data_IF_954763744624
#
_entry.id   IF_954763744624
#
_cell.length_a   1.000
_cell.length_b   1.000
_cell.length_c   1.000
_cell.angle_alpha   90.00
_cell.angle_beta   90.00
_cell.angle_gamma   90.00
#
_symmetry.space_group_name_H-M   'P 1'
#
loop_
_entity.id
_entity.type
_entity.pdbx_description
1 polymer ?
#
# COMPACT_ATOMS: atom_id res chain seq x y z
N UNK A 1 14.69 17.17 4.30
CA UNK A 1 13.26 16.08 3.84
C UNK A 1 12.17 16.56 4.58
N UNK A 2 11.21 16.66 4.32
CA UNK A 2 9.65 16.83 4.82
C UNK A 2 8.83 16.42 4.07
N UNK A 3 8.29 15.22 5.45
CA UNK A 3 7.62 13.88 4.85
C UNK A 3 6.16 13.98 5.51
N UNK A 4 4.88 14.22 4.55
CA UNK A 4 3.69 14.08 5.19
C UNK A 4 3.54 12.04 4.98
N UNK A 5 2.76 12.03 6.40
CA UNK A 5 2.48 10.27 7.08
C UNK A 5 1.09 10.70 6.64
N UNK A 6 0.32 9.40 6.75
CA UNK A 6 -0.46 8.82 7.05
C UNK A 6 -1.01 7.43 7.04
N UNK A 7 -2.01 7.33 7.69
CA UNK A 7 -2.71 5.43 8.23
C UNK A 7 -4.12 5.58 8.27
N UNK A 8 -4.32 5.12 6.61
CA UNK A 8 -6.07 4.24 6.62
C UNK A 8 -6.11 3.03 5.94
N UNK A 9 -6.59 2.23 6.89
CA UNK A 9 -6.78 0.65 7.08
C UNK A 9 -8.06 0.26 7.82
N UNK A 10 -8.51 -0.79 6.80
CA UNK A 10 -9.48 -1.16 7.28
C UNK A 10 -9.85 -2.71 6.12
N UNK A 11 -9.72 -3.91 6.76
CA UNK A 11 -9.87 -5.23 5.87
C UNK A 11 -11.40 -4.97 5.49
N UNK A 12 -11.88 -5.25 4.25
CA UNK A 12 -13.06 -5.30 3.89
C UNK A 12 -13.79 -6.21 3.46
N UNK A 13 -15.24 -6.69 3.53
CA UNK A 13 -16.04 -7.82 3.21
C UNK A 13 -16.99 -7.28 2.57
N UNK A 14 -16.97 -7.27 0.92
CA UNK A 14 -18.37 -6.24 0.07
C UNK A 14 -19.55 -7.90 0.23
N UNK A 15 -19.43 -8.58 0.92
CA UNK A 15 -20.55 -9.63 1.18
C UNK A 15 -21.49 -9.34 2.11
N UNK A 16 -21.20 -8.41 2.86
CA UNK A 16 -22.05 -7.96 4.31
C UNK A 16 -22.79 -6.78 4.13
N UNK A 17 -23.66 -6.86 4.25
CA UNK A 17 -24.65 -5.46 4.35
C UNK A 17 -24.15 -4.90 5.66
N UNK A 18 -23.20 -5.45 6.99
CA UNK A 18 -23.02 -4.67 7.77
C UNK A 18 -21.75 -3.41 7.11
N UNK A 19 -22.30 -1.65 7.58
CA UNK A 19 -21.30 -0.84 7.36
C UNK A 19 -20.19 -0.69 8.46
N UNK A 20 -19.17 -0.80 7.97
CA UNK A 20 -18.15 -0.07 9.21
C UNK A 20 -18.03 1.48 9.26
N UNK A 21 -18.32 1.86 10.39
CA UNK A 21 -18.67 2.90 10.44
C UNK A 21 -17.08 3.74 11.03
N UNK A 22 -17.45 5.43 11.14
CA UNK A 22 -16.47 6.30 11.47
C UNK A 22 -15.89 5.39 13.13
N UNK A 23 -17.11 5.55 13.94
CA UNK A 23 -16.93 5.25 15.39
C UNK A 23 -16.18 3.58 15.62
N UNK A 24 -15.80 2.89 14.80
CA UNK A 24 -15.28 1.31 14.60
C UNK A 24 -13.85 1.84 14.62
N UNK A 25 -13.03 2.66 14.05
CA UNK A 25 -11.32 2.94 13.59
C UNK A 25 -11.01 3.67 15.30
N UNK A 26 -10.04 3.39 15.06
CA UNK A 26 -9.03 3.89 16.21
C UNK A 26 -8.27 5.05 15.79
N UNK A 27 -8.48 6.18 16.11
CA UNK A 27 -7.76 7.65 15.62
C UNK A 27 -7.10 7.87 16.62
N UNK A 28 -5.94 8.92 15.54
CA UNK A 28 -5.18 9.59 16.38
C UNK A 28 -4.36 10.68 15.06
N UNK A 29 -3.69 11.29 15.67
CA UNK A 29 -3.34 12.96 14.73
C UNK A 29 -2.20 13.29 15.94
N UNK A 30 -1.43 14.25 15.19
CA UNK A 30 -0.32 14.95 15.40
C UNK A 30 1.01 13.52 16.04
N UNK A 31 1.31 14.06 17.26
CA UNK A 31 2.57 12.74 17.43
C UNK A 31 1.82 11.45 18.07
N UNK A 32 0.37 11.10 18.64
CA UNK A 32 0.00 10.47 18.73
C UNK A 32 0.13 9.63 17.43
N UNK A 33 -0.17 10.05 16.22
CA UNK A 33 0.08 8.98 15.10
C UNK A 33 1.02 8.37 14.98
N UNK A 34 2.20 8.85 15.48
CA UNK A 34 3.38 8.20 15.10
C UNK A 34 4.05 7.29 16.09
N UNK A 35 3.29 7.37 17.43
CA UNK A 35 3.26 6.22 18.05
C UNK A 35 2.83 5.04 17.56
N UNK A 36 1.96 5.18 17.08
CA UNK A 36 0.91 3.97 16.44
C UNK A 36 1.88 3.33 15.65
N UNK A 37 2.56 4.05 14.54
CA UNK A 37 3.79 3.32 13.37
C UNK A 37 5.15 3.27 13.84
N UNK A 38 5.44 1.93 13.35
CA UNK A 38 6.93 1.50 13.17
C UNK A 38 7.96 2.03 13.07
N UNK A 39 8.06 4.08 12.39
CA UNK A 39 9.33 3.87 11.33
C UNK A 39 9.72 5.29 12.17
N UNK A 40 9.68 5.41 13.63
CA UNK A 40 10.30 6.39 14.40
C UNK A 40 11.43 6.49 14.76
N UNK A 41 12.19 5.43 14.13
CA UNK A 41 13.82 5.02 14.18
C UNK A 41 14.17 5.69 13.42
N UNK A 42 14.30 5.55 11.79
CA UNK A 42 14.51 5.93 10.70
C UNK A 42 14.34 7.13 10.38
N UNK A 43 13.38 7.40 10.97
CA UNK A 43 12.76 9.51 11.17
C UNK A 43 13.58 9.80 11.59
N UNK A 44 13.79 9.31 12.67
CA UNK A 44 15.08 10.32 13.80
C UNK A 44 16.11 10.31 13.84
N UNK A 45 16.79 8.80 12.28
CA UNK A 45 18.22 8.87 12.39
C UNK A 45 18.57 9.20 10.76
N UNK A 46 17.78 9.76 9.90
CA UNK A 46 17.76 10.59 8.49
C UNK A 46 17.08 11.71 8.76
N UNK A 47 17.16 12.40 10.27
CA UNK A 47 16.52 13.80 10.59
C UNK A 47 15.24 14.26 9.83
N UNK A 48 13.91 13.04 8.87
CA UNK A 48 13.05 13.68 8.82
C UNK A 48 12.11 14.50 9.64
N UNK A 49 11.65 16.02 8.67
CA UNK A 49 10.61 16.80 9.30
C UNK A 49 9.51 15.82 8.90
N UNK A 50 8.22 15.02 10.18
CA UNK A 50 7.37 15.06 9.66
C UNK A 50 6.17 15.74 9.69
N UNK A 51 5.05 15.97 8.43
CA UNK A 51 3.74 16.13 8.72
C UNK A 51 2.89 15.30 8.55
N UNK A 52 2.45 15.02 10.12
CA UNK A 52 1.54 14.10 10.29
C UNK A 52 0.19 14.60 10.01
N UNK A 53 -0.55 13.50 9.33
CA UNK A 53 -1.81 13.76 8.96
C UNK A 53 -2.99 13.33 9.66
N UNK A 54 -3.24 11.81 9.65
CA UNK A 54 -4.36 11.18 10.30
C UNK A 54 -3.91 9.50 10.22
N UNK A 55 -3.72 9.13 11.45
CA UNK A 55 -3.95 7.69 11.97
C UNK A 55 -5.27 7.22 11.96
N UNK A 56 -6.03 6.27 11.22
CA UNK A 56 -6.90 5.57 11.20
C UNK A 56 -7.47 3.96 11.13
N UNK A 57 -7.21 3.30 12.29
CA UNK A 57 -7.40 1.60 12.09
C UNK A 57 -8.46 1.02 12.41
N UNK A 58 -9.16 0.56 11.42
CA UNK A 58 -10.31 -0.67 11.86
C UNK A 58 -10.29 -2.03 11.70
N UNK A 59 -10.34 -2.83 12.63
CA UNK A 59 -11.00 -4.13 12.77
C UNK A 59 -11.29 -4.66 11.28
N UNK A 60 -11.05 -6.32 10.96
CA UNK A 60 -12.06 -6.50 9.26
C UNK A 60 -13.50 -6.40 9.90
N UNK A 61 -14.13 -5.98 8.78
CA UNK A 61 -15.70 -5.29 8.63
C UNK A 61 -16.02 -5.06 7.46
N UNK A 62 -17.41 -4.80 7.42
CA UNK A 62 -18.14 -4.86 5.59
C UNK A 62 -17.70 -3.31 4.96
N UNK A 63 -17.86 -3.27 4.43
CA UNK A 63 -18.20 -1.69 3.33
C UNK A 63 -17.62 -0.63 4.69
N UNK A 64 -16.44 0.15 4.42
CA UNK A 64 -16.75 1.68 5.23
C UNK A 64 -17.79 2.66 4.35
N UNK A 65 -18.42 3.01 5.66
CA UNK A 65 -19.71 3.76 5.08
C UNK A 65 -19.28 4.96 4.40
N UNK A 66 -19.88 5.26 2.99
CA UNK A 66 -19.36 6.60 2.35
C UNK A 66 -19.06 7.90 2.78
N UNK A 67 -19.72 8.33 4.08
CA UNK A 67 -19.69 9.73 4.55
C UNK A 67 -18.94 9.52 5.20
N UNK A 68 -18.49 8.68 6.03
CA UNK A 68 -17.58 8.40 7.40
C UNK A 68 -16.27 8.29 6.43
N UNK A 69 -16.18 7.53 5.46
CA UNK A 69 -14.81 7.26 4.49
C UNK A 69 -14.49 8.50 4.18
N UNK A 70 -15.43 9.45 3.75
CA UNK A 70 -14.84 10.79 2.75
C UNK A 70 -14.34 11.53 3.72
N UNK A 71 -14.99 11.81 5.31
CA UNK A 71 -13.90 12.39 6.19
C UNK A 71 -12.59 12.11 6.72
N UNK A 72 -12.66 10.77 6.55
CA UNK A 72 -11.48 9.91 7.30
C UNK A 72 -10.33 10.47 6.13
N UNK A 73 -10.85 10.25 4.90
CA UNK A 73 -10.07 10.02 3.63
C UNK A 73 -9.10 11.63 3.52
N UNK A 74 -10.51 12.73 3.73
CA UNK A 74 -10.66 14.14 4.21
C UNK A 74 -9.59 13.99 4.99
N UNK A 75 -9.32 13.84 5.95
CA UNK A 75 -8.65 14.22 6.71
C UNK A 75 -6.86 14.00 6.55
N UNK A 76 -6.72 12.92 5.91
CA UNK A 76 -5.34 12.41 5.02
C UNK A 76 -4.99 13.20 4.82
N UNK A 77 -5.85 13.75 3.06
CA UNK A 77 -5.58 14.27 1.92
C UNK A 77 -5.27 16.11 2.17
N UNK A 78 -6.38 16.27 3.44
CA UNK A 78 -6.47 18.05 3.53
C UNK A 78 -4.91 18.37 4.37
N UNK A 79 -4.61 17.39 5.11
CA UNK A 79 -3.69 17.42 6.15
C UNK A 79 -2.52 17.60 5.72
N UNK A 80 -1.98 17.37 4.16
CA UNK A 80 -0.93 17.21 3.18
C UNK A 80 -0.67 18.80 2.62
N UNK A 81 0.59 19.29 3.17
CA UNK A 81 0.42 20.59 2.38
C UNK A 81 0.58 20.23 0.99
N UNK A 82 0.30 21.69 0.31
CA UNK A 82 0.82 21.62 -1.92
C UNK A 82 2.10 21.78 -1.42
N UNK A 83 2.84 22.53 -0.86
CA UNK A 83 3.67 22.90 -1.05
C UNK A 83 4.92 22.46 0.00
N UNK A 84 6.31 22.96 -0.42
CA UNK A 84 7.37 22.26 0.66
C UNK A 84 7.18 21.37 1.54
N UNK A 85 6.60 19.81 0.87
CA UNK A 85 6.85 18.57 0.93
C UNK A 85 7.72 17.75 -0.08
N UNK A 86 8.64 16.93 0.34
CA UNK A 86 9.34 15.97 -0.55
C UNK A 86 9.07 15.12 -0.93
N UNK A 87 8.24 14.11 0.41
CA UNK A 87 6.99 13.17 -0.38
C UNK A 87 6.03 13.01 0.42
N UNK A 88 5.11 11.51 0.41
CA UNK A 88 4.11 11.33 1.33
C UNK A 88 4.12 9.67 1.20
N UNK A 89 4.12 9.14 2.81
CA UNK A 89 4.14 7.94 3.49
C UNK A 89 3.10 7.97 3.67
N UNK A 90 2.17 6.43 3.06
CA UNK A 90 1.14 5.88 3.27
C UNK A 90 1.05 4.44 3.79
N UNK A 91 0.34 4.31 4.95
CA UNK A 91 0.02 2.90 5.65
C UNK A 91 -1.49 2.28 5.78
N UNK A 92 -1.81 1.58 4.45
CA UNK A 92 -2.68 1.89 3.93
C UNK A 92 -3.43 -0.04 4.05
N UNK A 93 -4.01 -0.24 3.79
CA UNK A 93 -4.88 -1.77 3.87
C UNK A 93 -4.64 -2.61 2.14
N UNK A 94 -4.83 -2.02 1.52
CA UNK A 94 -5.35 -2.55 0.45
C UNK A 94 -6.36 -3.43 -0.47
N UNK A 95 -6.99 -3.30 0.75
CA UNK A 95 -8.38 -4.31 0.98
C UNK A 95 -9.87 -3.63 1.35
N UNK A 96 -9.73 -1.86 1.54
CA UNK A 96 -11.10 -1.29 1.69
C UNK A 96 -11.07 -1.36 0.76
N UNK A 97 -12.91 -1.95 1.04
CA UNK A 97 -14.33 -1.61 0.39
C UNK A 97 -15.29 -0.44 1.25
N UNK A 98 -15.71 0.94 -0.33
CA UNK A 98 -16.27 1.71 0.38
C UNK A 98 -17.35 1.64 -0.26
N UNK A 99 -18.64 1.98 0.50
CA UNK A 99 -20.00 2.08 0.09
C UNK A 99 -20.35 2.89 -1.03
N UNK A 100 -20.69 2.77 -2.45
CA UNK A 100 -20.53 2.97 -3.65
C UNK A 100 -19.83 4.04 -4.45
N UNK A 101 -18.40 3.74 -4.14
CA UNK A 101 -17.01 3.98 -4.17
C UNK A 101 -16.28 2.79 -4.37
N UNK A 102 -16.04 1.86 -4.34
CA UNK A 102 -15.28 0.97 -4.59
C UNK A 102 -13.73 0.23 -3.55
N UNK A 103 -12.35 0.67 -4.00
CA UNK A 103 -11.31 1.07 -3.49
C UNK A 103 -11.61 2.28 -3.12
N UNK A 104 -10.99 2.07 -1.29
CA UNK A 104 -10.65 3.36 -0.77
C UNK A 104 -9.24 3.68 -1.19
N UNK A 105 -8.84 2.63 -0.86
CA UNK A 105 -7.27 3.19 -1.44
C UNK A 105 -7.02 4.02 -2.65
N UNK A 106 -7.47 3.48 -3.84
CA UNK A 106 -7.32 4.08 -5.04
C UNK A 106 -8.27 5.84 -5.01
N UNK A 107 -9.23 5.81 -4.33
CA UNK A 107 -9.72 7.10 -4.32
C UNK A 107 -9.55 7.95 -3.25
N UNK A 108 -8.25 7.26 -2.50
CA UNK A 108 -7.90 8.35 -1.57
C UNK A 108 -6.47 8.77 -2.26
N UNK A 109 -5.77 8.00 -3.41
CA UNK A 109 -4.70 8.22 -3.73
C UNK A 109 -4.81 9.21 -5.02
N UNK A 110 -6.17 8.69 -5.97
CA UNK A 110 -6.72 9.88 -6.61
C UNK A 110 -6.47 11.19 -5.83
N UNK A 111 -6.94 11.40 -4.88
CA UNK A 111 -7.75 12.39 -4.09
C UNK A 111 -6.15 13.34 -3.76
N UNK A 112 -5.57 12.21 -3.22
CA UNK A 112 -4.09 13.31 -3.50
C UNK A 112 -3.26 13.54 -4.12
N UNK A 113 -3.37 12.85 -5.28
CA UNK A 113 -2.66 13.35 -6.56
C UNK A 113 -3.50 14.69 -7.64
N UNK A 114 -4.93 14.73 -6.84
CA UNK A 114 -5.53 15.91 -7.57
C UNK A 114 -4.89 17.21 -6.63
N UNK A 115 -4.17 16.80 -5.37
CA UNK A 115 -4.20 18.32 -4.57
C UNK A 115 -2.67 18.47 -4.98
N UNK A 116 -1.51 17.41 -4.79
CA UNK A 116 -0.69 17.83 -4.88
C UNK A 116 0.47 17.51 -6.25
N UNK A 117 -0.31 16.86 -6.66
CA UNK A 117 0.40 16.97 -8.54
C UNK A 117 1.01 15.57 -8.83
N UNK A 118 1.70 15.02 -9.45
CA UNK A 118 2.99 13.81 -9.82
C UNK A 118 4.35 13.86 -9.58
N UNK A 119 4.87 15.26 -9.57
CA UNK A 119 5.85 15.93 -9.06
C UNK A 119 6.42 15.17 -7.96
N UNK A 120 5.64 15.16 -6.88
CA UNK A 120 5.96 14.46 -5.09
C UNK A 120 6.16 12.98 -5.65
N UNK A 121 7.10 12.23 -4.69
CA UNK A 121 6.94 11.12 -4.88
C UNK A 121 5.61 10.23 -3.44
N UNK A 122 5.26 9.33 -3.61
CA UNK A 122 4.06 8.77 -3.09
C UNK A 122 4.59 7.25 -2.88
N UNK A 123 5.12 6.53 -1.64
CA UNK A 123 5.39 5.40 -1.07
C UNK A 123 4.13 4.60 -0.30
N UNK A 124 3.48 3.77 -0.52
CA UNK A 124 2.52 3.57 0.07
C UNK A 124 3.18 1.77 0.92
N UNK A 125 2.72 1.32 2.10
CA UNK A 125 2.91 -0.10 2.60
C UNK A 125 1.35 -0.45 2.71
N UNK A 126 1.49 -1.59 2.77
CA UNK A 126 -0.34 -2.50 2.70
C UNK A 126 0.25 -3.79 3.56
N UNK A 127 -1.05 -4.52 3.22
CA UNK A 127 -1.13 -5.61 3.91
C UNK A 127 -1.33 -7.03 2.59
N UNK A 128 -0.40 -7.92 2.76
CA UNK A 128 -0.62 -9.08 2.35
C UNK A 128 -1.67 -9.04 1.41
N UNK A 129 -3.17 -8.99 1.98
CA UNK A 129 -4.34 -9.12 1.35
C UNK A 129 -4.80 -7.99 0.33
N UNK A 130 -3.71 -7.11 -0.20
CA UNK A 130 -4.61 -6.23 -0.84
C UNK A 130 -4.79 -7.04 -2.15
N UNK A 131 -6.06 -6.20 -2.80
CA UNK A 131 -6.69 -6.33 -3.86
C UNK A 131 -6.05 -4.97 -4.42
N UNK A 132 -5.28 -4.68 -5.24
CA UNK A 132 -4.66 -3.70 -5.98
C UNK A 132 -5.22 -3.07 -7.28
N UNK A 133 -6.27 -2.40 -7.70
CA UNK A 133 -6.69 -1.88 -8.49
C UNK A 133 -5.28 -1.66 -9.86
N UNK A 134 -5.82 -1.87 -10.94
CA UNK A 134 -4.62 -0.84 -11.87
C UNK A 134 -4.64 0.81 -11.62
N UNK A 135 -5.73 1.28 -11.11
CA UNK A 135 -5.16 2.72 -10.79
C UNK A 135 -3.66 2.83 -9.34
N UNK A 136 -3.66 2.05 -8.78
CA UNK A 136 -2.86 2.26 -7.87
C UNK A 136 -1.07 2.37 -7.85
N UNK A 137 -0.57 1.09 -9.20
CA UNK A 137 0.35 1.56 -9.74
C UNK A 137 1.09 3.09 -10.47
N UNK A 138 -0.51 3.86 -10.81
CA UNK A 138 -0.76 4.80 -11.77
C UNK A 138 -0.32 5.43 -10.82
N UNK A 139 -0.63 5.70 -9.50
CA UNK A 139 -0.94 7.00 -8.55
C UNK A 139 0.24 6.54 -7.55
N UNK A 140 0.78 5.58 -7.00
CA UNK A 140 1.87 5.49 -6.23
C UNK A 140 2.99 5.09 -7.10
N UNK A 141 4.27 5.57 -6.54
CA UNK A 141 5.67 5.76 -7.17
C UNK A 141 6.19 4.47 -6.53
N UNK A 142 6.06 3.83 -5.43
CA UNK A 142 6.22 2.57 -4.72
C UNK A 142 5.41 1.77 -3.48
N UNK A 143 5.11 0.91 -3.73
CA UNK A 143 3.80 0.23 -3.25
C UNK A 143 4.91 -1.25 -2.61
N UNK A 144 4.23 -1.25 -1.36
CA UNK A 144 4.60 -3.15 -0.56
C UNK A 144 3.73 -3.05 0.25
N UNK A 145 4.21 -4.88 0.16
CA UNK A 145 3.02 -5.42 1.64
C UNK A 145 4.14 -6.31 2.59
N UNK A 146 2.84 -7.09 3.51
CA UNK A 146 3.87 -7.47 4.24
C UNK A 146 4.03 -9.31 3.08
N UNK A 147 4.87 -9.60 3.45
CA UNK A 147 5.60 -10.99 2.65
C UNK A 147 5.86 -11.85 3.56
N UNK A 148 4.77 -12.70 4.70
CA UNK A 148 4.40 -13.47 5.90
C UNK A 148 3.07 -13.35 5.64
N UNK A 149 2.70 -14.69 5.45
CA UNK A 149 0.87 -15.17 6.56
C UNK A 149 1.26 -16.39 7.05
N UNK A 150 0.87 -15.90 7.95
CA UNK A 150 0.96 -15.14 9.27
C UNK A 150 1.43 -14.17 8.65
N UNK A 151 0.82 -12.82 9.63
CA UNK A 151 2.02 -11.07 9.53
C UNK A 151 2.75 -11.70 10.24
N UNK A 152 3.95 -11.40 10.22
CA UNK A 152 5.13 -11.51 11.18
C UNK A 152 6.30 -9.75 10.84
N UNK A 153 5.67 -9.14 9.77
CA UNK A 153 7.01 -8.25 9.23
C UNK A 153 6.18 -6.62 9.12
N UNK A 154 5.06 -6.61 9.79
CA UNK A 154 4.72 -4.91 9.92
C UNK A 154 5.93 -4.07 9.91
N UNK A 155 6.70 -4.03 11.13
CA UNK A 155 7.68 -2.98 11.39
C UNK A 155 8.54 -3.09 9.94
N UNK A 156 9.02 -3.94 9.08
CA UNK A 156 9.66 -4.07 7.99
C UNK A 156 9.07 -3.71 6.41
N UNK A 157 7.80 -4.25 6.72
CA UNK A 157 6.67 -3.44 5.67
C UNK A 157 7.08 -2.17 5.65
N UNK A 158 6.57 -1.57 6.61
CA UNK A 158 6.44 0.06 7.06
C UNK A 158 7.61 0.82 6.66
N UNK A 159 8.63 0.06 7.20
CA UNK A 159 10.86 0.48 6.69
C UNK A 159 11.09 0.57 5.08
N UNK A 160 10.17 -0.68 4.73
CA UNK A 160 10.39 -0.93 3.15
C UNK A 160 9.77 0.51 2.41
N UNK A 161 8.64 0.50 2.46
CA UNK A 161 8.18 1.92 2.07
C UNK A 161 8.30 3.28 2.09
N UNK A 162 8.91 3.48 3.61
CA UNK A 162 10.12 4.55 3.67
C UNK A 162 10.81 4.96 3.05
N UNK A 163 11.93 3.68 3.40
CA UNK A 163 13.19 3.56 2.50
C UNK A 163 13.31 3.84 1.11
N UNK A 164 12.56 3.31 0.52
CA UNK A 164 12.06 3.16 -0.68
C UNK A 164 11.60 4.85 -1.27
N UNK A 165 10.84 5.25 -0.73
CA UNK A 165 10.48 6.80 -0.78
C UNK A 165 11.65 7.97 -0.21
N UNK A 166 12.78 7.78 0.47
CA UNK A 166 13.89 8.28 0.98
C UNK A 166 14.39 8.18 -0.59
N UNK A 167 14.56 6.94 -1.14
CA UNK A 167 15.73 6.83 -2.05
C UNK A 167 14.31 7.43 -3.01
N UNK A 168 13.57 7.78 -3.56
CA UNK A 168 12.99 8.55 -4.57
C UNK A 168 13.23 10.10 -4.14
N UNK A 169 13.35 10.42 -3.44
CA UNK A 169 13.76 11.86 -2.65
C UNK A 169 14.95 11.92 -3.34
N UNK A 170 15.88 11.32 -2.61
CA UNK A 170 17.48 11.70 -2.99
C UNK A 170 18.08 11.47 -4.26
N UNK A 171 17.74 10.15 -4.67
CA UNK A 171 17.65 10.45 -6.12
C UNK A 171 17.25 11.20 -7.42
N UNK A 172 16.52 11.72 -6.91
CA UNK A 172 15.30 12.71 -7.78
C UNK A 172 14.48 11.70 -8.92
N UNK A 173 13.97 10.66 -8.64
CA UNK A 173 13.22 9.67 -9.57
C UNK A 173 11.56 9.53 -9.26
N UNK A 174 11.24 9.10 -10.07
CA UNK A 174 9.57 9.07 -10.26
C UNK A 174 9.07 7.79 -10.24
N UNK A 175 9.59 6.56 -9.59
CA UNK A 175 9.25 5.80 -10.32
C UNK A 175 7.66 4.90 -10.90
N UNK A 176 7.50 4.23 -11.42
CA UNK A 176 5.94 3.53 -12.08
C UNK A 176 5.93 2.49 -12.14
N UNK A 177 5.33 1.70 -11.13
CA UNK A 177 5.23 0.26 -10.74
C UNK A 177 4.58 -0.32 -11.88
N UNK A 178 4.82 -1.99 -11.94
CA UNK A 178 3.63 -2.30 -12.84
C UNK A 178 2.89 -3.31 -11.88
N UNK A 179 2.23 -3.89 -12.32
CA UNK A 179 1.06 -5.21 -11.92
C UNK A 179 0.97 -5.87 -12.64
N UNK A 180 0.56 -6.84 -12.10
CA UNK A 180 0.00 -8.38 -13.00
C UNK A 180 -0.64 -9.03 -12.07
N UNK A 181 -1.76 -10.41 -12.62
CA UNK A 181 -2.46 -10.55 -12.12
C UNK A 181 -2.61 -12.14 -12.57
N UNK A 182 -2.90 -13.00 -11.40
CA UNK A 182 -3.20 -14.41 -11.59
C UNK A 182 -5.24 -14.69 -11.34
N UNK A 183 -5.44 -15.00 -12.69
CA UNK A 183 -6.97 -15.18 -12.62
C UNK A 183 -7.11 -16.38 -11.55
N UNK A 184 -7.00 -16.58 -10.54
CA UNK A 184 -7.48 -17.91 -9.39
C UNK A 184 -8.34 -16.27 -8.37
N UNK A 185 -8.36 -16.93 -7.77
CA UNK A 185 -9.10 -16.73 -6.15
C UNK A 185 -8.49 -18.06 -5.14
N UNK A 186 -8.16 -17.68 -4.14
CA UNK A 186 -7.85 -18.66 -2.99
C UNK A 186 -8.36 -17.88 -1.99
N UNK A 187 -8.88 -19.18 -0.64
CA UNK A 187 -9.09 -19.34 0.34
C UNK A 187 -8.27 -18.70 1.69
N UNK A 188 -8.24 -17.88 2.37
CA UNK A 188 -7.62 -17.42 2.97
C UNK A 188 -6.42 -18.34 4.12
N UNK A 189 -7.14 -19.01 4.09
CA UNK A 189 -6.60 -20.34 5.37
C UNK A 189 -5.69 -21.34 4.37
N UNK A 190 -5.71 -21.19 3.13
CA UNK A 190 -4.83 -21.84 2.03
C UNK A 190 -3.71 -21.05 2.07
N UNK A 191 -3.54 -19.65 2.59
CA UNK A 191 -2.56 -19.07 1.89
C UNK A 191 -1.57 -18.11 2.86
N UNK A 192 -0.81 -19.33 2.86
CA UNK A 192 0.78 -19.30 4.27
C UNK A 192 1.99 -18.84 3.28
N UNK A 193 2.89 -18.36 3.33
CA UNK A 193 4.01 -17.48 2.65
C UNK A 193 5.01 -19.21 2.73
N UNK A 194 4.82 -19.71 3.82
CA UNK A 194 5.72 -20.76 4.09
C UNK A 194 4.73 -22.27 3.03
N UNK A 195 4.39 -22.04 2.33
CA UNK A 195 3.88 -23.06 1.80
C UNK A 195 4.01 -22.88 0.12
N UNK A 196 3.82 -24.17 -0.76
CA UNK A 196 3.54 -23.74 -2.24
C UNK A 196 2.17 -23.42 -2.15
N UNK A 197 1.83 -22.91 -3.49
CA UNK A 197 3.09 -22.02 -4.42
C UNK A 197 3.27 -21.09 -4.30
N UNK A 198 3.26 -20.21 -2.73
CA UNK A 198 3.28 -19.33 -2.38
C UNK A 198 4.92 -19.02 -1.75
N UNK A 199 5.57 -20.21 -1.31
CA UNK A 199 7.46 -19.62 -1.05
C UNK A 199 7.78 -19.66 -2.05
N UNK A 200 7.36 -20.54 -2.98
CA UNK A 200 8.69 -20.54 -4.42
C UNK A 200 8.18 -19.10 -5.21
N UNK A 201 7.14 -18.43 -4.98
CA UNK A 201 6.48 -17.25 -5.45
C UNK A 201 7.83 -16.13 -5.13
N UNK A 202 7.39 -16.09 -3.16
CA UNK A 202 8.09 -15.24 -2.47
C UNK A 202 10.01 -15.27 -2.73
N UNK A 203 10.15 -16.68 -2.87
CA UNK A 203 11.77 -16.78 -2.75
C UNK A 203 12.18 -16.28 -4.48
N UNK A 204 11.27 -16.24 -5.48
CA UNK A 204 11.72 -15.39 -6.62
C UNK A 204 11.76 -14.07 -6.59
N UNK A 205 10.52 -13.67 -6.07
CA UNK A 205 10.61 -12.11 -5.55
C UNK A 205 11.69 -11.76 -5.65
N UNK A 206 12.11 -12.38 -4.17
CA UNK A 206 13.80 -12.20 -3.41
C UNK A 206 14.49 -11.71 -4.48
N UNK A 207 14.96 -13.31 -4.79
CA UNK A 207 15.64 -13.28 -5.85
C UNK A 207 15.73 -11.91 -7.11
N UNK A 208 14.40 -11.74 -7.38
CA UNK A 208 14.53 -10.32 -8.58
C UNK A 208 15.43 -9.20 -7.89
N UNK A 209 14.10 -8.93 -6.81
CA UNK A 209 15.15 -7.47 -5.82
C UNK A 209 16.95 -7.52 -5.57
N UNK A 210 17.43 -9.11 -5.47
CA UNK A 210 18.49 -9.09 -4.88
C UNK A 210 19.38 -8.94 -6.33
N UNK A 211 19.27 -9.74 -7.58
CA UNK A 211 19.34 -9.73 -9.01
C UNK A 211 19.49 -8.82 -9.75
N UNK A 212 18.37 -8.20 -10.04
CA UNK A 212 17.89 -6.77 -10.81
C UNK A 212 18.70 -5.70 -10.79
N UNK A 213 19.50 -5.09 -11.23
CA UNK A 213 20.21 -3.92 -11.28
C UNK A 213 19.13 -3.06 -11.35
N UNK A 214 19.11 -2.10 -10.36
CA UNK A 214 17.84 -0.98 -10.11
C UNK A 214 16.44 -1.37 -9.58
N UNK A 215 16.17 -2.79 -9.48
CA UNK A 215 14.94 -3.24 -8.94
C UNK A 215 15.00 -2.68 -7.44
N UNK A 216 13.50 -1.58 -7.70
CA UNK A 216 13.48 -0.97 -6.19
C UNK A 216 12.57 -2.09 -5.06
N UNK A 217 11.89 -3.17 -5.64
CA UNK A 217 10.80 -4.01 -4.96
C UNK A 217 9.89 -4.77 -6.15
N UNK A 218 9.89 -5.85 -5.70
CA UNK A 218 9.32 -7.08 -6.22
C UNK A 218 8.14 -7.07 -5.35
N UNK A 219 6.16 -7.28 -5.14
CA UNK A 219 5.66 -7.16 -4.09
C UNK A 219 4.66 -8.56 -4.94
N UNK A 220 4.74 -9.19 -4.07
CA UNK A 220 3.43 -10.42 -3.84
C UNK A 220 2.45 -10.15 -3.24
N UNK A 221 1.31 -9.73 -3.42
CA UNK A 221 -0.25 -10.01 -3.07
C UNK A 221 -0.92 -11.29 -3.31
N UNK A 222 -1.93 -11.64 -2.26
CA UNK A 222 -2.60 -12.51 -2.79
C UNK A 222 -4.19 -12.08 -2.58
N UNK A 223 -4.34 -10.73 -2.29
CA UNK A 223 -6.07 -10.68 -2.44
C UNK A 223 -6.40 -11.54 -1.31
N UNK A 224 -8.09 -10.00 -1.28
CA UNK A 224 -9.12 -10.42 0.05
C UNK A 224 -9.97 -11.35 -0.63
N UNK A 225 -10.06 -12.40 -0.70
CA UNK A 225 -11.53 -13.38 -1.37
C UNK A 225 -13.20 -13.08 -1.64
N UNK A 226 -13.22 -11.93 -0.05
CA UNK A 226 -14.33 -11.45 0.07
C UNK A 226 -14.78 -10.44 -0.45
N UNK A 227 -13.87 -9.36 -1.02
CA UNK A 227 -14.24 -8.38 -2.28
C UNK A 227 -15.03 -8.45 -3.42
N UNK A 228 -15.85 -8.25 -3.97
CA UNK A 228 -16.59 -8.67 -5.40
C UNK A 228 -16.11 -7.27 -6.13
N UNK A 229 -15.16 -7.17 -6.37
CA UNK A 229 -14.12 -6.28 -8.00
C UNK A 229 -13.51 -6.59 -8.92
N UNK A 230 -13.68 -6.05 -9.64
CA UNK A 230 -13.05 -6.67 -10.92
C UNK A 230 -11.64 -7.12 -10.80
N UNK A 231 -10.54 -6.71 -9.65
CA UNK A 231 -9.48 -6.52 -9.54
C UNK A 231 -9.03 -7.37 -8.04
N UNK A 232 -9.68 -8.54 -7.84
CA UNK A 232 -9.70 -9.06 -6.91
C UNK A 232 -9.11 -10.48 -7.48
N UNK A 233 -7.85 -10.51 -5.95
CA UNK A 233 -7.59 -11.73 -6.16
C UNK A 233 -5.43 -11.90 -6.31
N UNK A 234 -4.78 -13.09 -6.51
CA UNK A 234 -3.37 -12.42 -6.64
C UNK A 234 -2.97 -11.11 -7.68
N UNK A 235 -2.22 -10.44 -7.14
CA UNK A 235 -1.30 -9.59 -7.68
C UNK A 235 -0.30 -9.08 -7.80
N UNK A 236 0.93 -8.52 -8.37
CA UNK A 236 1.98 -8.68 -8.09
C UNK A 236 2.49 -6.95 -8.81
N UNK A 237 3.01 -6.32 -8.19
CA UNK A 237 3.39 -5.22 -8.08
C UNK A 237 5.31 -5.06 -7.97
N UNK A 238 5.79 -4.70 -9.18
CA UNK A 238 6.94 -4.58 -9.13
C UNK A 238 7.45 -3.33 -9.67
N UNK A 239 8.17 -2.45 -8.96
CA UNK A 239 8.70 -1.38 -9.00
C UNK A 239 10.71 -1.24 -9.67
N UNK A 240 10.58 -0.96 -10.68
CA UNK A 240 12.40 -0.72 -11.23
C UNK A 240 12.18 0.69 -10.85
N UNK A 241 14.02 1.50 -10.88
CA UNK A 241 13.91 3.26 -10.52
C UNK A 241 13.53 3.57 -12.18
N UNK A 242 14.14 3.18 -12.61
CA UNK A 242 13.76 3.88 -14.48
C UNK A 242 13.38 2.75 -15.60
N UNK A 243 13.03 1.14 -15.56
CA UNK A 243 12.63 0.11 -16.65
C UNK A 243 10.71 0.19 -16.12
N UNK A 244 10.24 0.38 -16.18
CA UNK A 244 8.93 -0.09 -16.58
C UNK A 244 9.05 -1.59 -17.63
N UNK A 245 9.71 -1.86 -18.38
CA UNK A 245 9.27 -3.01 -19.29
C UNK A 245 10.19 -4.09 -18.16
N UNK A 246 10.82 -3.84 -17.71
CA UNK A 246 11.78 -4.40 -16.86
C UNK A 246 10.77 -5.08 -15.86
N UNK A 247 9.99 -3.99 -14.92
CA UNK A 247 9.48 -4.25 -13.95
C UNK A 247 7.74 -5.29 -14.30
N UNK A 248 7.45 -4.72 -15.47
CA UNK A 248 6.73 -5.32 -16.47
C UNK A 248 6.55 -6.88 -16.72
N UNK A 249 7.75 -7.20 -16.83
CA UNK A 249 8.27 -8.64 -17.39
C UNK A 249 8.40 -9.34 -16.09
N UNK A 250 8.44 -9.34 -15.40
CA UNK A 250 8.97 -9.34 -13.37
C UNK A 250 7.86 -9.95 -13.39
N UNK A 251 6.59 -8.97 -12.98
CA UNK A 251 5.27 -8.96 -12.55
C UNK A 251 4.77 -10.22 -13.71
N UNK A 252 4.62 -9.96 -15.15
CA UNK A 252 3.87 -10.83 -15.37
C UNK A 252 4.60 -12.67 -15.49
N UNK A 253 5.92 -12.84 -14.64
CA UNK A 253 6.46 -13.90 -14.68
C UNK A 253 6.05 -14.37 -13.12
N UNK A 254 6.01 -13.69 -12.37
CA UNK A 254 5.39 -14.15 -10.94
C UNK A 254 3.68 -14.51 -10.92
N UNK A 255 2.93 -13.65 -11.98
CA UNK A 255 1.41 -14.32 -12.36
C UNK A 255 1.25 -15.60 -12.98
N UNK A 256 2.44 -16.05 -13.33
CA UNK A 256 2.30 -17.47 -14.17
C UNK A 256 3.07 -18.52 -13.35
N UNK A 257 3.46 -17.90 -12.12
CA UNK A 257 3.75 -19.03 -11.34
C UNK A 257 2.87 -19.54 -10.38
N UNK A 258 1.83 -18.51 -10.03
CA UNK A 258 0.78 -18.86 -9.39
C UNK A 258 -0.28 -19.82 -9.93
#
# INVERSE_FOLDING_TARGET
MRIAIGSLQCEGNSLTPVLTRKADFDLAYGPDMLAKLQIAELLEEKQIEVVPTLYAHALPGGPVAKADYLELAGGIVDGVPVEGIDGVWLYLHGAMCVEGIGSGEAYLLRRLREKIGFEIPVAVAMDFHADNSDEIPQLANYVTGFRTAPHADHKQTQLRALQALIICVEKHILPRPQISRAAVVIEGDAVQTAQEPLRSIMAEAERMEREIPGMLGVQVFNGQPWIDEPYMGPNFIVTHESDTAVAKQCADRLARMY
#
